data_IF_761903478993
#
_entry.id   IF_761903478993
#
_cell.length_a   1.000
_cell.length_b   1.000
_cell.length_c   1.000
_cell.angle_alpha   90.00
_cell.angle_beta   90.00
_cell.angle_gamma   90.00
#
_symmetry.space_group_name_H-M   'P 1'
#
loop_
_entity.id
_entity.type
_entity.pdbx_description
1 polymer ?
#
# COMPACT_ATOMS: atom_id res chain seq x y z
N UNK A 1 12.01 -4.12 -18.99
CA UNK A 1 10.68 -3.78 -18.58
C UNK A 1 9.87 -4.76 -17.71
N UNK A 2 9.98 -4.71 -16.73
CA UNK A 2 9.22 -6.10 -15.97
C UNK A 2 8.74 -5.87 -14.53
N UNK A 3 7.59 -6.19 -14.45
CA UNK A 3 6.47 -6.20 -13.94
C UNK A 3 7.18 -6.80 -12.44
N UNK A 4 6.87 -5.86 -11.13
CA UNK A 4 7.65 -6.74 -9.96
C UNK A 4 6.52 -6.43 -9.19
N UNK A 5 6.07 -7.37 -8.25
CA UNK A 5 4.93 -7.62 -7.27
C UNK A 5 5.43 -8.02 -6.01
N UNK A 6 5.40 -7.59 -5.28
CA UNK A 6 5.58 -7.31 -3.53
C UNK A 6 4.28 -7.87 -2.67
N UNK A 7 4.62 -8.55 -2.14
CA UNK A 7 3.69 -9.28 -1.31
C UNK A 7 2.66 -9.90 -2.21
N UNK A 8 2.95 -10.72 -2.86
CA UNK A 8 2.03 -11.93 -3.99
C UNK A 8 1.28 -12.71 -3.25
N UNK A 9 0.06 -12.40 -3.15
CA UNK A 9 -1.04 -13.09 -2.57
C UNK A 9 -1.49 -14.38 -3.85
N UNK A 10 -2.31 -15.48 -3.15
CA UNK A 10 -2.92 -16.25 -4.10
C UNK A 10 -4.00 -15.44 -5.18
N UNK A 11 -4.41 -14.44 -4.80
CA UNK A 11 -5.58 -13.46 -5.46
C UNK A 11 -4.89 -12.22 -6.13
N UNK A 12 -3.88 -11.70 -5.12
CA UNK A 12 -3.28 -10.59 -5.48
C UNK A 12 -1.94 -9.88 -4.99
N UNK A 13 -1.33 -8.84 -5.36
CA UNK A 13 0.29 -8.35 -4.93
C UNK A 13 -0.31 -6.65 -3.95
N UNK A 14 0.27 -7.05 -2.98
CA UNK A 14 0.17 -5.47 -2.27
C UNK A 14 0.46 -4.32 -2.85
N UNK A 15 1.73 -5.19 -3.65
CA UNK A 15 2.46 -3.56 -4.19
C UNK A 15 2.37 -4.45 -6.08
N UNK A 16 2.78 -3.23 -6.38
CA UNK A 16 2.88 -3.81 -8.28
C UNK A 16 3.62 -2.61 -8.72
N UNK A 17 4.94 -2.40 -9.27
CA UNK A 17 5.98 -1.59 -9.63
C UNK A 17 6.06 -2.11 -11.07
N UNK A 18 5.47 -0.55 -11.92
CA UNK A 18 6.32 -0.69 -13.35
C UNK A 18 6.69 0.56 -13.60
N UNK A 19 7.92 0.52 -14.45
CA UNK A 19 7.97 1.81 -15.20
C UNK A 19 7.87 2.78 -14.24
N UNK A 20 8.69 3.01 -13.01
CA UNK A 20 8.74 4.36 -11.87
C UNK A 20 7.39 4.39 -11.20
N UNK A 21 6.41 3.24 -11.89
CA UNK A 21 4.95 4.15 -11.00
C UNK A 21 4.36 2.64 -9.58
N UNK A 22 4.63 3.28 -8.75
CA UNK A 22 4.13 1.79 -7.52
C UNK A 22 2.75 2.37 -7.64
N UNK A 23 2.34 1.03 -7.84
CA UNK A 23 0.53 1.06 -7.53
C UNK A 23 0.06 0.40 -6.08
N UNK A 24 -0.71 0.77 -5.49
CA UNK A 24 -0.87 0.41 -3.89
C UNK A 24 -2.52 -0.92 -4.02
N UNK A 25 -2.51 -1.31 -3.70
CA UNK A 25 -3.36 -2.47 -3.73
C UNK A 25 -4.66 -1.64 -2.44
N UNK A 26 -5.91 -1.76 -2.52
CA UNK A 26 -6.98 -1.72 -1.59
C UNK A 26 -6.75 -1.96 -0.40
N UNK A 27 -7.11 -1.10 0.75
CA UNK A 27 -6.54 -1.67 2.04
C UNK A 27 -7.63 -0.93 3.02
N UNK A 28 -7.93 -1.45 3.95
CA UNK A 28 -9.10 -1.63 4.84
C UNK A 28 -8.00 -1.30 6.53
N UNK A 29 -8.64 -1.03 7.46
CA UNK A 29 -8.30 -1.02 8.85
C UNK A 29 -8.52 -2.66 9.04
N UNK A 30 -7.39 -3.18 10.01
CA UNK A 30 -7.27 -4.13 10.68
C UNK A 30 -8.37 -4.37 11.45
N UNK A 31 -8.24 -3.40 12.55
CA UNK A 31 -9.21 -2.90 14.22
C UNK A 31 -10.48 -2.22 13.53
N UNK A 32 -11.59 -2.47 13.24
CA UNK A 32 -12.92 -2.09 12.65
C UNK A 32 -13.74 -1.41 14.12
N UNK A 33 -13.26 -1.87 15.50
CA UNK A 33 -14.05 -1.52 16.06
C UNK A 33 -13.75 0.39 16.56
N UNK A 34 -12.93 0.80 16.11
CA UNK A 34 -12.51 2.28 15.94
C UNK A 34 -13.14 2.90 14.99
N UNK A 35 -13.53 4.50 15.44
CA UNK A 35 -14.26 5.84 14.48
C UNK A 35 -13.65 5.96 13.54
N UNK A 36 -13.61 6.47 12.24
CA UNK A 36 -13.35 6.84 11.10
C UNK A 36 -11.56 7.15 11.27
N UNK A 37 -11.64 8.28 12.25
CA UNK A 37 -10.13 8.51 12.57
C UNK A 37 -9.58 7.77 12.71
N UNK A 38 -9.40 6.84 13.46
CA UNK A 38 -8.29 5.42 14.20
C UNK A 38 -8.65 5.00 12.51
N UNK A 39 -9.43 4.60 12.01
CA UNK A 39 -9.16 3.53 10.79
C UNK A 39 -8.45 3.99 9.81
N UNK A 40 -8.68 5.41 9.72
CA UNK A 40 -8.26 6.23 8.57
C UNK A 40 -6.36 6.15 9.06
N UNK A 41 -6.23 5.99 9.98
CA UNK A 41 -4.76 6.29 10.52
C UNK A 41 -4.10 4.78 10.51
N UNK A 42 -4.57 3.93 10.52
CA UNK A 42 -4.15 2.55 10.37
C UNK A 42 -3.49 2.22 8.49
N UNK A 43 -4.98 2.57 8.02
CA UNK A 43 -4.91 2.45 7.06
C UNK A 43 -3.75 3.13 6.09
N UNK A 44 -3.66 4.50 6.71
CA UNK A 44 -2.44 5.37 6.10
C UNK A 44 -1.13 4.95 6.49
N UNK A 45 -1.41 4.28 7.43
CA UNK A 45 0.36 3.47 8.03
C UNK A 45 0.99 2.42 7.33
N UNK A 46 -0.46 1.29 6.61
CA UNK A 46 -0.10 0.84 5.91
C UNK A 46 0.34 1.01 4.61
N UNK A 47 -0.13 1.95 3.72
CA UNK A 47 0.21 2.52 2.59
C UNK A 47 1.60 3.46 3.30
N UNK A 48 2.10 3.55 4.13
CA UNK A 48 3.66 4.16 4.42
C UNK A 48 4.23 3.02 4.15
N UNK A 49 3.66 1.96 5.22
CA UNK A 49 4.96 0.74 5.41
C UNK A 49 5.01 0.12 3.66
N UNK A 50 4.07 0.15 2.89
CA UNK A 50 4.19 -0.74 1.59
C UNK A 50 4.98 0.48 0.71
N UNK A 51 5.26 1.59 0.80
CA UNK A 51 5.59 2.64 -0.36
C UNK A 51 6.82 2.54 0.37
N UNK A 52 7.40 2.43 1.59
CA UNK A 52 8.31 1.71 1.77
C UNK A 52 9.14 1.10 1.12
N UNK A 53 8.60 -0.35 1.43
CA UNK A 53 8.82 -1.59 0.72
C UNK A 53 8.95 -1.37 -0.96
N UNK A 54 7.97 -0.31 -1.06
CA UNK A 54 8.37 0.23 -2.36
C UNK A 54 9.03 1.37 -3.12
N UNK A 55 10.47 1.18 -1.75
CA UNK A 55 11.61 2.38 -2.61
C UNK A 55 11.02 3.81 -2.49
N UNK A 56 9.74 4.29 -1.99
CA UNK A 56 8.83 5.42 -2.92
C UNK A 56 8.52 5.74 -0.81
N UNK A 57 7.93 6.89 -0.92
CA UNK A 57 6.88 7.54 0.06
C UNK A 57 5.97 8.26 -0.02
N UNK A 58 5.19 9.24 0.41
CA UNK A 58 3.76 9.66 0.41
C UNK A 58 3.90 10.65 0.21
N UNK A 59 5.37 11.27 -0.37
CA UNK A 59 5.77 12.77 -0.74
C UNK A 59 5.64 12.59 -2.71
N UNK A 60 5.61 11.53 -2.74
CA UNK A 60 5.67 11.18 -4.69
C UNK A 60 4.60 10.54 -4.83
N UNK A 61 3.25 10.81 -4.01
CA UNK A 61 2.19 10.85 -4.32
C UNK A 61 0.99 11.60 -5.72
N UNK A 62 0.68 11.08 -6.62
CA UNK A 62 0.35 11.68 -7.66
C UNK A 62 -1.07 12.00 -7.46
#
# INVERSE_FOLDING_TARGET
MTIERLENGQRFCRVLRYNGIVYVAGLTADDLSGDTTSQTRQILAKIDALLAKAGSDKSKLL
#
